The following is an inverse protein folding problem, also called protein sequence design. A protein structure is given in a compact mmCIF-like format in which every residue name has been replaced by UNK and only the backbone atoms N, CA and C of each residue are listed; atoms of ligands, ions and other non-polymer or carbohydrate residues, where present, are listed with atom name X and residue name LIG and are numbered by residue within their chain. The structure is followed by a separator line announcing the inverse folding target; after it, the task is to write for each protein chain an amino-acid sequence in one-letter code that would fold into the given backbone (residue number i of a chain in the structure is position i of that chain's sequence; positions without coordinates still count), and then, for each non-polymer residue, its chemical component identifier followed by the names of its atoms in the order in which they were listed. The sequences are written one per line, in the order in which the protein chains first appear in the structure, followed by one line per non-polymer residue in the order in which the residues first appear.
data_IF_224907649185
#
_entry.id   IF_224907649185
#
_cell.length_a   1.000
_cell.length_b   1.000
_cell.length_c   1.000
_cell.angle_alpha   90.00
_cell.angle_beta   90.00
_cell.angle_gamma   90.00
#
_symmetry.space_group_name_H-M   'P 1'
#
loop_
_entity.id
_entity.type
_entity.pdbx_description
1 polymer ?
#
# COMPACT_ATOMS: atom_id res chain seq x y z
N UNK A 1 -37.80 -27.72 44.31
CA UNK A 1 -38.50 -26.81 42.91
C UNK A 1 -36.98 -26.44 42.72
N UNK A 2 -36.57 -26.61 41.28
CA UNK A 2 -34.82 -26.52 41.60
C UNK A 2 -34.51 -24.31 41.17
N UNK A 3 -33.25 -24.48 41.65
CA UNK A 3 -32.95 -23.31 40.99
C UNK A 3 -31.92 -23.26 40.01
N UNK A 4 -32.14 -21.53 38.84
CA UNK A 4 -31.69 -21.63 38.03
C UNK A 4 -30.41 -20.88 38.32
N UNK A 5 -29.44 -21.24 37.82
CA UNK A 5 -28.48 -20.40 36.87
C UNK A 5 -27.57 -21.31 35.44
N UNK A 6 -28.13 -20.68 34.72
CA UNK A 6 -27.56 -21.39 33.55
C UNK A 6 -26.38 -20.47 33.22
N UNK A 7 -25.14 -21.09 33.09
CA UNK A 7 -23.80 -20.49 32.94
C UNK A 7 -23.30 -20.45 31.83
N UNK A 8 -24.02 -19.66 30.76
CA UNK A 8 -23.49 -18.71 29.50
C UNK A 8 -21.69 -18.93 29.41
N UNK A 9 -21.42 -20.22 29.15
CA UNK A 9 -20.01 -19.65 29.02
C UNK A 9 -20.45 -18.55 27.70
N UNK A 10 -20.21 -17.56 27.20
CA UNK A 10 -19.74 -16.52 26.92
C UNK A 10 -18.60 -17.57 25.72
N UNK A 11 -18.34 -17.72 24.81
CA UNK A 11 -16.95 -17.71 24.18
C UNK A 11 -16.62 -16.50 23.94
N UNK A 12 -15.49 -16.60 24.62
CA UNK A 12 -15.02 -15.40 24.36
C UNK A 12 -14.67 -15.16 22.30
N UNK A 13 -15.18 -14.02 22.17
CA UNK A 13 -13.94 -14.17 20.38
C UNK A 13 -12.98 -14.17 20.95
N UNK A 14 -12.05 -15.09 20.66
CA UNK A 14 -10.64 -14.89 20.57
C UNK A 14 -10.35 -14.04 20.00
N UNK A 15 -9.24 -12.88 20.11
CA UNK A 15 -9.49 -11.45 19.66
C UNK A 15 -8.52 -11.74 18.20
N UNK A 16 -9.22 -11.88 17.49
CA UNK A 16 -8.65 -12.07 16.10
C UNK A 16 -7.65 -10.98 16.01
N UNK A 17 -6.16 -10.98 16.80
CA UNK A 17 -5.40 -10.92 15.98
C UNK A 17 -5.06 -11.30 14.75
N UNK A 18 -5.12 -10.32 13.31
CA UNK A 18 -4.33 -10.43 12.45
C UNK A 18 -3.44 -9.33 12.82
N UNK A 19 -2.51 -9.41 13.92
CA UNK A 19 -1.40 -8.46 13.71
C UNK A 19 -0.47 -8.59 12.40
N UNK A 20 0.31 -7.71 11.99
CA UNK A 20 1.16 -8.40 10.78
C UNK A 20 2.04 -8.85 11.19
N UNK A 21 2.42 -10.05 10.60
CA UNK A 21 3.52 -10.78 11.24
C UNK A 21 4.52 -10.44 11.70
N UNK A 22 4.42 -10.84 12.96
CA UNK A 22 5.78 -9.50 13.39
C UNK A 22 6.89 -9.88 13.07
N UNK A 23 7.61 -10.70 12.67
CA UNK A 23 8.16 -10.48 10.89
C UNK A 23 8.46 -9.43 9.75
N UNK A 24 7.17 -9.67 9.09
CA UNK A 24 6.80 -8.56 8.33
C UNK A 24 7.07 -7.26 9.29
N UNK A 25 6.50 -6.70 10.21
CA UNK A 25 6.80 -5.55 10.66
C UNK A 25 8.05 -5.14 10.84
N UNK A 26 9.10 -5.96 11.29
CA UNK A 26 10.36 -6.25 11.71
C UNK A 26 11.28 -5.46 10.27
N UNK A 27 11.24 -6.49 9.67
CA UNK A 27 11.45 -6.35 7.73
C UNK A 27 10.80 -5.03 7.33
N UNK A 28 10.13 -4.71 7.50
CA UNK A 28 9.29 -2.97 7.47
C UNK A 28 10.50 -2.04 7.82
N UNK A 29 10.41 -2.27 8.97
CA UNK A 29 11.45 -1.01 9.84
C UNK A 29 13.01 -0.72 9.41
N UNK A 30 13.04 -2.25 9.48
CA UNK A 30 14.59 -2.57 8.83
C UNK A 30 14.49 -1.48 7.01
N UNK A 31 13.82 -1.74 6.91
CA UNK A 31 13.49 -1.24 5.32
C UNK A 31 13.48 0.63 5.52
N UNK A 32 12.68 0.98 5.77
CA UNK A 32 12.45 2.14 6.27
C UNK A 32 13.78 3.02 7.29
N UNK A 33 14.30 2.16 8.41
CA UNK A 33 15.79 2.19 8.50
C UNK A 33 16.57 2.86 7.32
N UNK A 34 16.73 1.71 6.15
CA UNK A 34 17.72 1.79 5.50
C UNK A 34 17.95 2.56 4.13
N UNK A 35 15.96 3.05 4.37
CA UNK A 35 15.99 4.13 3.00
C UNK A 35 16.43 5.89 3.68
N UNK A 36 16.36 6.25 5.38
CA UNK A 36 16.45 6.79 6.12
C UNK A 36 17.99 7.21 5.94
N UNK A 37 18.99 5.78 5.84
CA UNK A 37 20.46 5.84 6.13
C UNK A 37 20.89 6.58 4.75
N UNK A 38 20.29 5.79 3.61
CA UNK A 38 20.58 6.17 2.10
C UNK A 38 19.92 7.75 1.70
N UNK A 39 19.08 8.08 2.11
CA UNK A 39 18.69 9.38 1.41
C UNK A 39 19.23 10.43 2.59
N UNK A 40 19.96 10.33 3.22
CA UNK A 40 21.03 10.83 4.82
C UNK A 40 22.26 11.17 4.41
N UNK A 41 22.58 10.20 3.26
CA UNK A 41 24.15 10.37 2.82
C UNK A 41 23.61 11.07 1.20
N UNK A 42 22.60 11.42 0.36
CA UNK A 42 22.57 11.43 -0.67
C UNK A 42 22.36 12.94 -0.69
N UNK A 43 23.53 13.36 -1.48
CA UNK A 43 23.79 15.08 -1.81
C UNK A 43 22.13 15.56 -2.80
N UNK A 44 21.37 15.26 -2.23
CA UNK A 44 20.12 15.75 -2.43
C UNK A 44 18.51 15.52 -1.43
N UNK A 45 17.68 16.10 -2.28
CA UNK A 45 16.00 15.49 -1.61
C UNK A 45 15.96 14.15 -2.19
N UNK A 46 15.71 13.12 -1.20
CA UNK A 46 15.02 11.90 -2.04
C UNK A 46 13.84 11.59 -1.89
N UNK A 47 12.82 11.64 -2.51
CA UNK A 47 11.59 11.15 -2.63
C UNK A 47 11.56 10.06 -2.77
N UNK A 48 10.76 9.04 -1.83
CA UNK A 48 9.81 7.38 -1.65
C UNK A 48 8.85 7.52 -1.65
N UNK A 49 7.83 6.81 -2.24
CA UNK A 49 6.58 6.40 -1.76
C UNK A 49 6.70 4.53 -2.38
N UNK A 50 6.25 3.46 -0.94
CA UNK A 50 6.29 2.28 -1.45
C UNK A 50 4.70 2.38 -0.95
N UNK A 51 3.55 1.66 -1.59
CA UNK A 51 2.71 0.89 -1.21
C UNK A 51 3.21 -0.86 -1.36
N UNK A 52 2.67 -1.50 -0.43
CA UNK A 52 2.55 -2.73 -0.27
C UNK A 52 1.33 -3.77 -0.60
N UNK A 53 1.29 -4.25 -1.62
CA UNK A 53 0.03 -4.50 -2.25
C UNK A 53 -0.26 -5.80 -1.35
N UNK A 54 -0.38 -6.47 -0.70
CA UNK A 54 -0.48 -7.20 0.26
C UNK A 54 -1.51 -6.77 1.39
N UNK A 55 -1.33 -5.71 2.02
CA UNK A 55 -2.41 -5.55 3.40
C UNK A 55 -2.62 -3.78 2.81
N UNK A 56 -1.94 -3.15 2.07
CA UNK A 56 -2.06 -2.38 1.53
C UNK A 56 -1.42 -0.93 2.02
N UNK A 57 -0.50 -0.95 3.28
CA UNK A 57 0.60 -0.06 3.54
C UNK A 57 1.25 0.58 3.06
N UNK A 58 1.09 2.28 3.04
CA UNK A 58 1.89 2.90 2.79
C UNK A 58 3.38 3.03 3.52
N UNK A 59 4.26 3.62 3.26
CA UNK A 59 5.76 3.62 3.61
C UNK A 59 6.08 4.87 2.76
N UNK A 60 6.05 6.31 3.14
CA UNK A 60 6.80 7.70 2.60
C UNK A 60 7.68 8.66 2.86
N UNK A 61 9.22 8.93 2.11
CA UNK A 61 9.82 9.83 2.46
C UNK A 61 9.32 10.92 1.50
N UNK A 62 9.04 12.14 2.04
CA UNK A 62 9.08 13.40 1.34
C UNK A 62 8.23 13.12 -0.07
N UNK A 63 7.11 12.29 0.14
CA UNK A 63 6.54 11.72 -1.06
C UNK A 63 5.48 13.15 -1.68
N UNK A 64 5.22 14.14 -1.34
CA UNK A 64 4.09 15.33 -1.12
C UNK A 64 5.38 15.91 -1.67
N UNK A 65 6.13 16.02 -2.11
CA UNK A 65 7.12 16.99 -2.76
C UNK A 65 7.12 16.59 -4.70
N UNK A 66 7.36 18.01 -5.05
CA UNK A 66 7.50 17.82 -6.58
C UNK A 66 8.85 17.49 -6.78
N UNK A 67 8.72 16.21 -7.95
CA UNK A 67 10.39 15.87 -8.62
C UNK A 67 10.17 16.51 -10.14
N UNK A 68 11.36 16.38 -10.59
CA UNK A 68 10.99 16.08 -11.76
C UNK A 68 11.32 14.98 -12.33
N UNK A 69 9.93 14.40 -13.15
CA UNK A 69 9.41 13.01 -13.29
C UNK A 69 10.42 12.15 -14.65
N UNK A 70 11.22 13.31 -15.23
CA UNK A 70 12.41 12.76 -16.76
C UNK A 70 11.32 12.18 -17.40
N UNK A 71 11.89 10.87 -17.82
CA UNK A 71 11.38 10.03 -18.40
C UNK A 71 10.13 8.88 -18.18
N UNK A 72 9.89 9.08 -16.44
CA UNK A 72 9.24 8.45 -16.02
C UNK A 72 7.52 8.75 -16.08
N UNK A 73 7.38 10.04 -16.56
CA UNK A 73 5.91 10.78 -17.44
C UNK A 73 5.62 9.77 -18.72
N UNK A 74 6.01 9.32 -19.58
CA UNK A 74 5.80 8.04 -20.01
C UNK A 74 5.02 7.12 -19.85
N UNK A 75 4.95 6.72 -18.39
CA UNK A 75 3.95 5.74 -18.31
C UNK A 75 2.90 6.38 -18.16
N UNK A 76 2.46 8.24 -17.55
CA UNK A 76 0.79 7.97 -17.70
C UNK A 76 0.36 8.49 -19.18
N UNK A 77 1.49 9.07 -20.18
CA UNK A 77 1.11 8.96 -21.16
C UNK A 77 0.88 8.05 -21.91
N UNK A 78 1.32 6.62 -21.83
CA UNK A 78 0.96 5.49 -22.31
C UNK A 78 -0.23 4.89 -21.58
N UNK A 79 -0.45 5.27 -20.37
CA UNK A 79 -2.00 4.99 -19.61
C UNK A 79 -3.07 5.51 -20.27
N UNK A 80 -2.35 6.87 -20.82
CA UNK A 80 -3.60 7.43 -21.34
C UNK A 80 -3.79 7.10 -23.00
N UNK A 81 -2.64 6.74 -23.92
CA UNK A 81 -2.78 6.23 -25.15
C UNK A 81 -3.38 4.64 -24.86
N UNK A 82 -3.24 3.92 -24.25
CA UNK A 82 -4.41 2.52 -24.26
C UNK A 82 -5.59 3.31 -23.44
N UNK A 83 -5.92 3.97 -22.89
CA UNK A 83 -7.41 4.50 -22.59
C UNK A 83 -8.36 4.83 -23.98
N UNK A 84 -7.65 5.49 -24.46
CA UNK A 84 -8.43 6.25 -26.03
C UNK A 84 -8.15 4.95 -26.60
N UNK A 85 -7.45 4.22 -26.98
CA UNK A 85 -7.60 2.90 -27.94
C UNK A 85 -8.74 2.02 -27.64
N UNK A 86 -9.04 1.94 -26.06
CA UNK A 86 -9.54 0.78 -25.59
C UNK A 86 -11.38 1.81 -25.98
N UNK A 87 -11.47 3.42 -25.90
CA UNK A 87 -12.52 3.81 -26.06
C UNK A 87 -13.03 3.89 -27.88
N UNK A 88 -11.40 3.87 -28.52
CA UNK A 88 -11.85 3.62 -30.14
C UNK A 88 -12.43 2.55 -30.19
N UNK A 89 -11.82 1.03 -30.06
CA UNK A 89 -12.56 -0.14 -29.65
C UNK A 89 -13.99 -0.60 -29.65
N UNK A 90 -14.33 -0.06 -28.08
CA UNK A 90 -15.18 -0.17 -27.60
C UNK A 90 -16.40 0.69 -28.83
N UNK A 91 -15.82 2.28 -29.23
CA UNK A 91 -17.05 2.85 -30.04
C UNK A 91 -17.34 2.02 -31.64
N UNK A 92 -16.45 1.42 -31.52
CA UNK A 92 -16.36 0.86 -33.14
C UNK A 92 -17.31 -0.94 -33.26
N UNK A 93 -17.29 -1.18 -32.25
CA UNK A 93 -18.63 -2.12 -32.25
C UNK A 93 -19.58 -2.02 -31.56
N UNK A 94 -20.12 -0.48 -31.85
CA UNK A 94 -21.24 -0.57 -31.15
C UNK A 94 -22.14 -0.18 -32.68
N UNK A 95 -21.75 -0.04 -34.20
CA UNK A 95 -22.00 0.48 -34.93
C UNK A 95 -21.92 -0.99 -35.78
#
# INVERSE_FOLDING_TARGET
MALVLATNAFGQPKAESTPGDTGSDLFRKKLETRIRDIADKFDGVMGVAILDLTDGRISSLNADRVFPTASSIKIAVLVELYRQDQETRSGAKGK
#
